data_IF_521629260547
#
_entry.id   IF_521629260547
#
_cell.length_a   1.000
_cell.length_b   1.000
_cell.length_c   1.000
_cell.angle_alpha   90.00
_cell.angle_beta   90.00
_cell.angle_gamma   90.00
#
_symmetry.space_group_name_H-M   'P 1'
#
loop_
_entity.id
_entity.type
_entity.pdbx_description
1 polymer ?
#
# COMPACT_ATOMS: atom_id res chain seq x y z
N UNK A 1 9.67 4.88 9.21
CA UNK A 1 9.29 4.36 7.86
C UNK A 1 8.54 3.17 7.60
N UNK A 2 8.60 2.29 8.13
CA UNK A 2 7.85 0.87 8.34
C UNK A 2 6.34 1.23 8.32
N UNK A 3 6.05 2.06 9.42
CA UNK A 3 4.54 2.30 10.00
C UNK A 3 3.77 3.64 8.96
N UNK A 4 4.29 4.34 7.92
CA UNK A 4 3.78 4.93 7.09
C UNK A 4 4.13 3.84 6.12
N UNK A 5 4.31 3.14 5.93
CA UNK A 5 4.31 1.57 4.68
C UNK A 5 2.98 1.32 4.90
N UNK A 6 2.87 0.52 5.91
CA UNK A 6 1.67 -0.15 6.68
C UNK A 6 0.59 0.62 6.61
N UNK A 7 0.95 1.75 7.18
CA UNK A 7 -0.28 2.73 7.07
C UNK A 7 -1.44 3.34 6.16
N UNK A 8 -0.13 3.34 5.04
CA UNK A 8 -0.43 3.51 3.43
C UNK A 8 -1.40 2.51 2.92
N UNK A 9 -0.29 1.57 3.13
CA UNK A 9 -1.78 0.39 2.18
C UNK A 9 -2.55 -0.16 2.82
N UNK A 10 -2.81 -0.15 4.06
CA UNK A 10 -4.16 -0.03 4.60
C UNK A 10 -5.52 0.53 4.77
N UNK A 11 -4.90 2.21 4.69
CA UNK A 11 -5.93 3.26 4.76
C UNK A 11 -6.35 2.91 3.05
N UNK A 12 -5.55 2.72 2.07
CA UNK A 12 -5.41 2.44 0.57
C UNK A 12 -6.54 1.70 0.29
N UNK A 13 -6.32 0.46 1.02
CA UNK A 13 -7.20 -0.83 0.69
C UNK A 13 -8.67 -0.68 1.09
N UNK A 14 -8.67 -0.35 2.38
CA UNK A 14 -9.93 -0.19 3.00
C UNK A 14 -10.68 0.94 2.14
N UNK A 15 -9.97 2.16 2.19
CA UNK A 15 -10.58 3.49 1.24
C UNK A 15 -11.17 2.65 -0.15
N UNK A 16 -10.54 2.22 -0.77
CA UNK A 16 -11.34 2.13 -2.12
C UNK A 16 -12.14 0.36 -2.56
N UNK A 17 -11.71 -0.38 -1.41
CA UNK A 17 -12.70 -1.54 -0.96
C UNK A 17 -14.05 -1.16 -0.45
N UNK A 18 -14.41 0.02 0.22
CA UNK A 18 -15.37 0.40 0.58
C UNK A 18 -16.60 1.36 -0.22
N UNK A 19 -15.73 1.88 -1.06
CA UNK A 19 -16.28 2.54 -2.47
C UNK A 19 -16.75 1.50 -3.43
N UNK A 20 -18.13 2.04 -4.11
CA UNK A 20 -19.30 1.45 -4.50
C UNK A 20 -18.94 1.32 -6.02
N UNK A 21 -18.06 2.62 -6.63
CA UNK A 21 -17.24 2.30 -8.02
C UNK A 21 -16.40 1.06 -8.03
N UNK A 22 -15.67 0.69 -6.71
CA UNK A 22 -14.79 -0.16 -7.02
C UNK A 22 -15.10 -1.79 -6.40
N UNK A 23 -15.22 -1.63 -5.19
CA UNK A 23 -15.98 -3.20 -4.62
C UNK A 23 -17.52 -2.90 -3.70
N UNK A 24 -17.03 -1.68 -2.90
CA UNK A 24 -18.34 -1.30 -2.26
C UNK A 24 -18.71 -2.08 -1.14
N UNK A 25 -18.03 -2.56 -0.19
CA UNK A 25 -17.34 -3.39 0.73
C UNK A 25 -16.38 -3.12 1.70
N UNK A 26 -17.15 -3.98 3.02
CA UNK A 26 -16.33 -3.87 4.00
C UNK A 26 -14.97 -5.13 3.87
N UNK A 27 -13.77 -5.25 3.76
CA UNK A 27 -12.63 -6.02 3.95
C UNK A 27 -11.78 -6.35 5.49
N UNK A 28 -11.09 -7.18 5.40
CA UNK A 28 -10.56 -7.83 6.28
C UNK A 28 -9.25 -8.03 5.40
N UNK A 29 -7.69 -8.14 5.63
CA UNK A 29 -6.48 -8.53 5.32
C UNK A 29 -5.46 -9.13 5.88
N UNK A 30 -4.46 -9.38 5.51
CA UNK A 30 -3.16 -9.45 6.40
C UNK A 30 -1.82 -8.84 5.29
N UNK A 31 -1.32 -7.91 5.93
CA UNK A 31 -0.01 -7.04 5.73
C UNK A 31 1.13 -7.69 6.04
N UNK A 32 1.85 -7.98 5.09
CA UNK A 32 3.30 -8.63 5.58
C UNK A 32 5.09 -7.91 5.17
N UNK A 33 5.44 -7.31 5.69
CA UNK A 33 6.47 -6.63 5.46
C UNK A 33 7.96 -7.63 5.10
N UNK A 34 8.00 -7.22 3.65
CA UNK A 34 9.13 -7.74 3.32
C UNK A 34 10.75 -6.84 3.37
N UNK A 35 11.74 -7.04 3.57
CA UNK A 35 13.26 -5.93 4.05
C UNK A 35 14.08 -6.12 2.65
N UNK A 36 14.08 -7.16 2.29
CA UNK A 36 14.92 -7.43 1.35
C UNK A 36 14.19 -8.04 -0.37
N UNK A 37 15.38 -7.89 -1.10
CA UNK A 37 14.73 -8.34 -2.47
C UNK A 37 15.39 -9.55 -2.60
N UNK A 38 15.28 -10.55 -3.76
CA UNK A 38 15.78 -11.87 -4.13
C UNK A 38 17.36 -11.82 -4.40
N UNK A 39 17.76 -10.78 -4.35
CA UNK A 39 19.41 -10.04 -4.44
C UNK A 39 19.85 -9.95 -3.01
N UNK A 40 19.41 -9.65 -2.23
CA UNK A 40 19.67 -9.40 -0.53
C UNK A 40 19.85 -7.78 -0.28
N UNK A 41 19.05 -6.89 -1.44
CA UNK A 41 18.88 -5.84 -1.38
C UNK A 41 18.11 -5.14 -0.34
N UNK A 42 18.51 -4.40 -0.19
CA UNK A 42 17.12 -3.27 0.60
C UNK A 42 16.26 -2.99 -0.51
N UNK A 43 15.10 -3.76 0.30
CA UNK A 43 13.93 -3.54 -0.80
C UNK A 43 12.72 -3.60 0.49
N UNK A 44 12.41 -2.81 0.86
CA UNK A 44 11.31 -2.79 1.71
C UNK A 44 10.10 -2.49 0.82
N UNK A 45 8.95 -3.54 1.24
CA UNK A 45 7.59 -3.74 0.27
C UNK A 45 6.69 -4.86 1.07
N UNK A 46 5.16 -4.10 1.18
CA UNK A 46 4.43 -5.10 1.61
C UNK A 46 3.40 -5.80 0.58
N UNK A 47 3.59 -6.78 1.76
CA UNK A 47 1.98 -8.33 0.21
C UNK A 47 1.23 -8.34 1.22
N UNK A 48 0.01 -7.99 0.35
CA UNK A 48 -1.33 -8.32 1.28
C UNK A 48 -2.13 -9.09 0.65
N UNK A 49 -2.04 -10.41 1.80
CA UNK A 49 -3.71 -11.52 1.60
C UNK A 49 -4.59 -10.46 1.41
N UNK A 50 -5.94 -10.34 0.99
CA UNK A 50 -6.97 -10.20 0.99
C UNK A 50 -8.41 -11.40 0.17
N UNK A 51 -9.11 -11.28 1.00
CA UNK A 51 -9.94 -11.96 0.74
C UNK A 51 -11.07 -11.72 -1.06
N UNK A 52 -11.39 -12.63 -1.53
CA UNK A 52 -11.77 -12.46 -2.81
C UNK A 52 -13.09 -11.47 -2.43
N UNK A 53 -13.36 -10.47 -2.21
CA UNK A 53 -14.52 -9.99 -1.23
C UNK A 53 -14.72 -9.62 -0.36
N UNK A 54 -15.90 -8.88 0.16
CA UNK A 54 -16.26 -8.52 1.63
C UNK A 54 -17.73 -8.09 1.97
N UNK A 55 -18.09 -8.20 3.63
CA UNK A 55 -19.32 -7.71 3.59
C UNK A 55 -19.87 -6.36 3.24
N UNK A 56 -21.12 -6.60 2.74
CA UNK A 56 -21.69 -5.36 2.40
C UNK A 56 -21.46 -4.21 3.51
N UNK A 57 -21.92 -2.94 3.45
CA UNK A 57 -21.62 -2.01 4.21
C UNK A 57 -22.57 -2.20 5.54
N UNK A 58 -23.84 -2.63 5.63
CA UNK A 58 -24.85 -3.10 6.28
C UNK A 58 -24.20 -4.56 7.26
N UNK A 59 -23.83 -5.02 6.85
CA UNK A 59 -23.05 -6.34 6.90
C UNK A 59 -23.82 -7.86 7.04
N UNK A 60 -25.18 -7.42 6.13
CA UNK A 60 -26.34 -8.97 5.94
C UNK A 60 -25.35 -9.72 5.13
N UNK A 61 -24.75 -9.41 3.82
CA UNK A 61 -24.60 -10.59 2.91
C UNK A 61 -23.03 -10.11 2.55
N UNK A 62 -22.28 -10.76 1.35
CA UNK A 62 -21.37 -11.00 1.00
C UNK A 62 -21.37 -10.18 -0.05
N UNK A 63 -20.11 -9.53 -0.96
CA UNK A 63 -20.26 -8.43 -1.81
C UNK A 63 -18.50 -9.39 -2.51
N UNK A 64 -18.56 -10.03 -3.53
CA UNK A 64 -17.61 -10.60 -4.31
C UNK A 64 -17.10 -9.78 -5.23
N UNK A 65 -15.54 -9.72 -5.13
CA UNK A 65 -15.26 -8.92 -6.11
C UNK A 65 -14.79 -9.76 -7.76
N UNK A 66 -14.52 -9.04 -8.59
CA UNK A 66 -13.97 -9.89 -9.49
C UNK A 66 -13.22 -10.84 -10.12
N UNK A 67 -13.29 -11.68 -10.66
CA UNK A 67 -12.49 -12.88 -10.86
C UNK A 67 -11.06 -12.57 -11.73
N UNK A 68 -10.45 -11.53 -12.24
CA UNK A 68 -9.76 -11.06 -12.97
C UNK A 68 -9.08 -10.45 -11.90
N UNK A 69 -9.38 -9.58 -10.88
CA UNK A 69 -8.47 -8.30 -9.85
C UNK A 69 -9.56 -7.93 -8.74
N UNK A 70 -9.04 -8.01 -8.09
CA UNK A 70 -9.66 -7.46 -6.53
C UNK A 70 -9.98 -5.78 -6.81
N UNK A 71 -9.14 -4.75 -7.23
CA UNK A 71 -9.54 -3.63 -7.56
C UNK A 71 -8.26 -3.36 -8.38
N UNK A 72 -8.78 -2.65 -9.36
CA UNK A 72 -7.87 -2.09 -10.39
C UNK A 72 -6.30 -1.48 -10.33
N UNK A 73 -5.11 -2.19 -10.04
CA UNK A 73 -4.22 -1.70 -9.79
C UNK A 73 -3.43 -0.13 -10.40
N UNK A 74 -4.01 0.18 -11.25
CA UNK A 74 -3.58 1.61 -11.65
C UNK A 74 -4.40 2.47 -10.03
N UNK A 75 -5.36 2.57 -9.70
CA UNK A 75 -6.21 3.42 -8.88
C UNK A 75 -5.77 2.66 -7.16
N UNK A 76 -5.09 1.46 -7.48
CA UNK A 76 -4.44 1.28 -5.87
C UNK A 76 -3.06 1.86 -5.78
N UNK A 77 -2.38 2.16 -6.64
CA UNK A 77 -0.91 2.29 -6.96
C UNK A 77 -1.00 4.00 -6.81
N UNK A 78 -1.70 5.05 -7.68
CA UNK A 78 -2.22 6.16 -7.27
C UNK A 78 -2.29 6.38 -5.97
N UNK A 79 -3.73 6.24 -4.80
CA UNK A 79 -4.19 6.29 -4.03
C UNK A 79 -2.87 5.98 -3.08
N UNK A 80 -2.27 4.71 -2.82
CA UNK A 80 -1.17 4.25 -2.12
C UNK A 80 0.05 5.44 -2.12
N UNK A 81 0.40 5.38 -3.91
CA UNK A 81 1.46 6.36 -3.60
C UNK A 81 1.20 8.20 -2.95
N UNK A 82 -0.03 8.70 -3.10
CA UNK A 82 -0.65 9.93 -2.38
C UNK A 82 -0.81 9.60 -1.26
N UNK A 83 -0.75 8.62 -0.53
CA UNK A 83 -1.05 8.93 1.03
C UNK A 83 0.73 8.54 1.58
N UNK A 84 1.50 7.73 0.86
CA UNK A 84 2.85 7.55 1.26
C UNK A 84 3.39 8.74 1.65
N UNK A 85 3.69 9.19 0.05
CA UNK A 85 3.83 10.50 0.24
C UNK A 85 3.35 12.08 1.14
N UNK A 86 1.71 11.86 1.26
CA UNK A 86 1.33 12.20 2.75
C UNK A 86 1.97 12.69 3.94
N UNK A 87 2.16 10.91 3.98
CA UNK A 87 2.18 11.11 5.50
C UNK A 87 3.85 11.29 5.52
N UNK A 88 4.88 10.76 4.68
CA UNK A 88 6.08 10.89 4.26
C UNK A 88 6.13 12.39 4.71
N UNK A 89 5.82 13.30 4.21
CA UNK A 89 5.62 14.82 4.34
C UNK A 89 5.11 15.05 5.93
N UNK A 90 4.19 14.71 6.59
CA UNK A 90 3.81 15.21 7.92
C UNK A 90 4.57 14.42 9.15
N UNK A 91 5.41 13.45 8.85
CA UNK A 91 6.40 13.12 9.92
C UNK A 91 7.70 13.99 9.53
N UNK A 92 8.10 14.05 8.37
CA UNK A 92 9.01 15.07 8.35
C UNK A 92 9.03 16.49 9.12
N UNK A 93 7.63 17.06 8.38
CA UNK A 93 7.53 18.11 9.18
C UNK A 93 7.48 18.56 10.46
N UNK A 94 7.25 17.13 11.38
CA UNK A 94 6.63 16.92 12.98
C UNK A 94 8.35 16.15 13.49
N UNK A 95 9.10 15.81 12.44
CA UNK A 95 10.66 16.12 12.91
C UNK A 95 10.60 14.63 13.24
N UNK A 96 9.69 13.88 13.17
CA UNK A 96 9.40 12.61 13.43
C UNK A 96 10.49 11.19 12.45
N UNK A 97 10.95 11.87 11.69
CA UNK A 97 12.12 10.85 10.90
C UNK A 97 13.51 11.17 11.34
N UNK A 98 14.10 9.99 10.97
CA UNK A 98 15.53 9.57 11.52
C UNK A 98 16.67 9.37 10.57
N UNK A 99 17.79 10.27 9.99
CA UNK A 99 18.14 10.54 9.07
C UNK A 99 19.75 10.06 9.48
N UNK A 100 20.34 8.64 9.23
CA UNK A 100 21.31 8.30 10.15
C UNK A 100 22.22 8.80 9.03
N UNK A 101 23.24 8.67 9.01
CA UNK A 101 24.82 9.44 8.00
C UNK A 101 24.51 9.07 6.84
N UNK A 102 24.70 7.84 6.16
CA UNK A 102 24.83 8.00 4.79
C UNK A 102 23.46 8.77 4.38
N UNK A 103 22.53 9.01 4.65
CA UNK A 103 21.16 9.73 4.29
C UNK A 103 21.38 11.27 5.43
N UNK A 104 21.58 11.74 5.72
CA UNK A 104 21.64 12.79 7.20
C UNK A 104 21.09 14.27 6.17
N UNK A 105 21.99 14.11 5.18
CA UNK A 105 21.80 15.30 4.03
C UNK A 105 20.27 15.60 4.16
N UNK A 106 19.24 14.00 4.06
CA UNK A 106 17.90 14.73 3.80
C UNK A 106 17.19 15.33 4.89
N UNK A 107 17.87 15.34 6.20
CA UNK A 107 17.61 16.17 7.14
C UNK A 107 17.21 17.95 6.58
N UNK A 108 17.95 18.36 5.55
CA UNK A 108 17.87 19.49 4.71
C UNK A 108 16.58 19.45 4.00
N UNK A 109 15.52 20.60 4.33
CA UNK A 109 14.45 20.92 3.45
C UNK A 109 14.58 20.81 2.27
N UNK A 110 15.61 21.70 1.49
CA UNK A 110 15.96 21.79 -0.29
C UNK A 110 16.02 20.18 -0.66
N UNK A 111 16.93 19.65 0.43
CA UNK A 111 17.25 17.77 -0.02
C UNK A 111 16.23 16.61 -0.16
N UNK A 112 15.70 17.15 0.81
CA UNK A 112 14.28 16.74 1.45
C UNK A 112 12.78 16.98 0.40
N UNK A 113 12.68 18.15 0.13
CA UNK A 113 11.64 18.46 -1.27
C UNK A 113 12.36 17.92 -2.03
N UNK A 114 13.44 17.57 -2.86
CA UNK A 114 13.72 17.07 -3.91
C UNK A 114 13.82 15.37 -3.93
N UNK A 115 13.83 15.01 -3.08
CA UNK A 115 13.57 13.69 -2.93
C UNK A 115 11.98 13.37 -3.47
N UNK A 116 11.24 13.72 -2.51
CA UNK A 116 9.63 14.39 -2.63
C UNK A 116 9.12 14.22 -3.94
N UNK A 117 10.33 15.31 -4.59
CA UNK A 117 9.69 15.30 -6.23
C UNK A 117 9.82 14.12 -7.05
N UNK A 118 11.04 13.40 -6.55
CA UNK A 118 11.77 12.40 -7.30
C UNK A 118 10.39 11.31 -7.30
N UNK A 119 10.22 10.90 -5.97
CA UNK A 119 9.17 10.10 -5.54
C UNK A 119 8.05 10.45 -6.55
N UNK A 120 7.48 11.67 -7.02
CA UNK A 120 6.31 11.94 -7.45
C UNK A 120 6.68 11.59 -8.94
N UNK A 121 7.60 11.64 -9.32
CA UNK A 121 8.06 11.15 -10.31
C UNK A 121 8.11 9.86 -10.93
N UNK A 122 8.48 9.25 -9.90
CA UNK A 122 8.64 8.10 -9.99
C UNK A 122 7.36 6.79 -10.47
N UNK A 123 7.44 5.86 -11.47
CA UNK A 123 6.27 4.73 -11.16
C UNK A 123 5.76 4.20 -9.92
N UNK A 124 5.16 3.80 -9.52
CA UNK A 124 4.46 3.16 -8.39
C UNK A 124 3.73 1.56 -8.64
N UNK A 125 4.88 0.92 -8.57
CA UNK A 125 4.09 -0.65 -9.25
C UNK A 125 3.44 -1.08 -7.81
N UNK A 126 2.19 -1.78 -8.19
CA UNK A 126 1.51 -2.75 -7.22
C UNK A 126 1.03 -3.51 -7.95
N UNK A 127 1.09 -4.91 -8.07
CA UNK A 127 0.50 -6.04 -8.48
C UNK A 127 -0.60 -6.84 -7.54
N UNK A 128 -1.65 -7.14 -8.48
CA UNK A 128 -2.44 -7.92 -8.06
C UNK A 128 -2.85 -9.20 -8.74
N UNK A 129 -2.76 -10.37 -8.20
CA UNK A 129 -2.69 -11.36 -8.61
C UNK A 129 -4.62 -12.11 -8.71
N UNK A 130 -5.01 -12.47 -9.80
CA UNK A 130 -6.62 -13.36 -9.45
C UNK A 130 -6.70 -13.47 -8.15
N UNK A 131 -7.84 -13.77 -7.55
CA UNK A 131 -8.40 -14.95 -7.15
C UNK A 131 -7.92 -15.98 -7.39
N UNK A 132 -7.14 -16.58 -5.76
CA UNK A 132 -7.36 -18.52 -5.54
C UNK A 132 -8.30 -19.20 -5.83
N UNK A 133 -8.35 -20.23 -6.70
CA UNK A 133 -9.46 -21.18 -6.69
C UNK A 133 -9.41 -21.93 -4.77
N UNK A 134 -9.84 -21.17 -3.98
CA UNK A 134 -9.92 -21.64 -2.53
C UNK A 134 -8.44 -21.82 -1.80
N UNK A 135 -9.11 -21.60 -0.65
CA UNK A 135 -7.76 -22.05 0.25
C UNK A 135 -6.59 -22.71 -0.15
N UNK A 136 -6.66 -23.50 -0.55
CA UNK A 136 -5.81 -24.40 -0.61
C UNK A 136 -4.57 -23.89 -1.91
N UNK A 137 -5.26 -23.09 -2.49
CA UNK A 137 -3.93 -22.25 -3.79
C UNK A 137 -3.27 -21.36 -2.98
N UNK A 138 -3.72 -20.80 -1.91
CA UNK A 138 -2.98 -19.72 -1.04
C UNK A 138 -1.69 -20.25 -0.65
N UNK A 139 -1.27 -21.55 0.16
CA UNK A 139 -0.04 -22.16 0.10
C UNK A 139 1.25 -22.48 -0.53
N UNK A 140 1.20 -21.95 -2.19
CA UNK A 140 1.89 -22.19 -3.03
C UNK A 140 2.88 -20.94 -3.54
#
# INVERSE_FOLDING_TARGET
MYGILFRSVSETLLELAYNPKHLGARIGFMDILHTWGQNLMDHAHVHCVVPGGGLSPDGNHWISSKKEFFIHVNVLSKLFKDKFRAYLKRSYEAGELLFPDGISHLKERYTFERLRRVLYHKKWVVYCKPPFNGAEGVFE
#
